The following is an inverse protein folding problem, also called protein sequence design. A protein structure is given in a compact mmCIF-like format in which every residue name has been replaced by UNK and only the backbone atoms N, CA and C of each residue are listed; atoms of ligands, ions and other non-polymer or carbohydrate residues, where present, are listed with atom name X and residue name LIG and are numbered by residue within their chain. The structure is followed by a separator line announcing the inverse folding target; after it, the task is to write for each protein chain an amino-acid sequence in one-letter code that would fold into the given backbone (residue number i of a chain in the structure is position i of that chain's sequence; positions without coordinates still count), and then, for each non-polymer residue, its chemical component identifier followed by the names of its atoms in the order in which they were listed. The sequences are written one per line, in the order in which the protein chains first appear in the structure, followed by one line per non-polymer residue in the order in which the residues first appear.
data_IF_478855991383
#
_entry.id   IF_478855991383
#
_cell.length_a   1.000
_cell.length_b   1.000
_cell.length_c   1.000
_cell.angle_alpha   90.00
_cell.angle_beta   90.00
_cell.angle_gamma   90.00
#
_symmetry.space_group_name_H-M   'P 1'
#
loop_
_entity.id
_entity.type
_entity.pdbx_description
1 polymer ?
#
# COMPACT_ATOMS: atom_id res chain seq x y z
N UNK A 1 11.86 -12.54 -10.10
CA UNK A 1 11.05 -12.29 -9.22
C UNK A 1 9.98 -10.92 -9.26
N UNK A 2 10.11 -10.41 -8.53
CA UNK A 2 9.02 -9.50 -8.32
C UNK A 2 9.29 -8.56 -9.13
N UNK A 3 10.29 -8.19 -9.87
CA UNK A 3 11.05 -7.16 -11.60
C UNK A 3 10.71 -7.95 -12.62
N UNK A 4 10.85 -9.49 -12.57
CA UNK A 4 9.84 -10.10 -13.53
C UNK A 4 8.93 -9.90 -13.75
N UNK A 5 7.98 -9.94 -13.26
CA UNK A 5 6.66 -9.77 -13.38
C UNK A 5 5.84 -9.19 -14.44
N UNK A 6 5.35 -9.39 -15.08
CA UNK A 6 4.68 -8.91 -16.47
C UNK A 6 3.03 -8.54 -15.43
N UNK A 7 3.37 -7.26 -15.79
CA UNK A 7 2.27 -6.14 -15.84
C UNK A 7 1.41 -6.57 -16.40
N UNK A 8 1.14 -7.41 -17.77
CA UNK A 8 -0.38 -7.81 -18.40
C UNK A 8 -0.30 -6.35 -19.19
N UNK A 9 0.19 -5.90 -19.44
CA UNK A 9 -0.13 -4.47 -20.74
C UNK A 9 -0.44 -2.81 -19.73
N UNK A 10 -0.68 -3.43 -18.18
CA UNK A 10 -0.73 -2.29 -17.35
C UNK A 10 0.31 -0.84 -16.80
N UNK A 11 0.27 0.13 -16.35
CA UNK A 11 1.41 0.99 -16.65
C UNK A 11 1.87 0.38 -14.85
N UNK A 12 1.28 0.33 -13.77
CA UNK A 12 1.74 -0.24 -12.89
C UNK A 12 0.97 -0.92 -11.74
N UNK A 13 2.05 -1.82 -10.98
CA UNK A 13 1.70 -3.17 -10.49
C UNK A 13 1.84 -2.58 -8.64
N UNK A 14 0.42 -2.69 -8.00
CA UNK A 14 0.83 -2.24 -6.64
C UNK A 14 0.33 -3.79 -5.95
N UNK A 15 0.43 -3.77 -5.10
CA UNK A 15 -0.59 -4.59 -4.29
C UNK A 15 -1.84 -4.20 -3.33
N UNK A 16 -2.72 -4.53 -2.90
CA UNK A 16 -4.32 -3.87 -2.59
C UNK A 16 -3.56 -2.90 -0.76
N UNK A 17 -4.29 -1.82 -0.63
CA UNK A 17 -4.23 -1.50 0.54
C UNK A 17 -4.52 -2.17 1.83
N UNK A 18 -4.13 -2.11 2.97
CA UNK A 18 -4.88 -2.56 4.10
C UNK A 18 -6.70 -1.76 4.38
N UNK A 19 -6.24 -0.28 4.43
CA UNK A 19 -7.16 0.51 4.91
C UNK A 19 -8.38 -0.21 3.45
N UNK A 20 -8.05 -0.21 2.43
CA UNK A 20 -8.71 -0.75 1.21
C UNK A 20 -9.97 -2.43 1.88
N UNK A 21 -9.13 -2.85 2.35
CA UNK A 21 -9.63 -3.95 2.20
C UNK A 21 -10.28 -3.94 3.59
N UNK A 22 -9.93 -3.67 4.73
CA UNK A 22 -10.94 -3.17 5.95
C UNK A 22 -12.14 -2.59 5.65
N UNK A 23 -11.91 -1.10 3.92
CA UNK A 23 -13.38 -0.67 3.99
C UNK A 23 -14.01 -1.75 3.45
N UNK A 24 -13.92 -1.76 2.42
CA UNK A 24 -14.42 -3.68 1.78
C UNK A 24 -15.59 -4.51 2.70
N UNK A 25 -15.06 -4.67 3.68
CA UNK A 25 -15.33 -5.59 4.32
C UNK A 25 -16.35 -4.94 5.75
N UNK A 26 -15.81 -3.58 6.28
CA UNK A 26 -16.56 -3.24 7.84
C UNK A 26 -17.54 -1.76 7.35
N UNK A 27 -17.16 -1.63 5.27
CA UNK A 27 -17.91 -0.13 5.54
C UNK A 27 -17.67 0.43 6.59
N UNK A 28 -16.33 0.90 6.97
CA UNK A 28 -15.95 2.05 7.58
C UNK A 28 -14.61 2.12 7.52
N UNK A 29 -14.42 3.42 6.96
CA UNK A 29 -12.91 4.07 7.25
C UNK A 29 -12.11 4.57 7.51
N UNK A 30 -11.02 3.52 7.47
CA UNK A 30 -10.39 3.61 8.73
C UNK A 30 -9.21 4.68 9.51
N UNK A 31 -9.58 5.74 8.77
CA UNK A 31 -8.59 7.12 8.35
C UNK A 31 -9.34 8.42 8.67
N UNK A 32 -10.69 8.53 8.89
CA UNK A 32 -11.13 9.63 8.35
C UNK A 32 -11.26 10.34 9.23
N UNK A 33 -11.02 10.69 10.40
CA UNK A 33 -11.20 11.32 11.61
C UNK A 33 -11.20 12.82 11.46
N UNK A 34 -10.32 13.41 10.07
CA UNK A 34 -10.49 14.63 9.61
C UNK A 34 -11.09 14.84 8.73
N UNK A 35 -11.86 13.69 7.60
CA UNK A 35 -12.53 14.20 6.75
C UNK A 35 -13.81 13.69 6.80
N UNK A 36 -14.76 14.69 6.63
CA UNK A 36 -16.77 13.99 6.57
C UNK A 36 -16.49 12.97 5.98
N UNK A 37 -16.28 12.58 5.09
CA UNK A 37 -16.85 11.63 3.75
C UNK A 37 -15.97 9.70 4.38
N UNK A 38 -16.87 8.80 4.42
CA UNK A 38 -15.64 7.76 4.18
C UNK A 38 -15.02 7.92 2.90
N UNK A 39 -13.88 6.30 3.13
CA UNK A 39 -12.77 6.47 2.87
C UNK A 39 -13.63 6.32 1.19
N UNK A 40 -14.80 5.66 0.74
CA UNK A 40 -14.85 5.43 -0.71
C UNK A 40 -15.93 6.26 -1.16
N UNK A 41 -16.14 7.48 -0.70
CA UNK A 41 -16.99 8.99 -1.19
C UNK A 41 -15.94 9.88 -1.09
N UNK A 42 -14.56 9.84 -0.72
CA UNK A 42 -13.40 10.55 -0.35
C UNK A 42 -12.34 9.66 -1.78
N UNK A 43 -12.98 8.70 -2.42
CA UNK A 43 -12.00 8.10 -3.55
C UNK A 43 -13.01 8.80 -4.57
N UNK A 44 -14.24 8.27 -4.73
CA UNK A 44 -14.88 8.63 -5.86
C UNK A 44 -14.96 10.47 -6.20
N UNK A 45 -15.08 11.38 -5.14
CA UNK A 45 -15.17 12.34 -4.92
C UNK A 45 -13.66 12.69 -5.09
N UNK A 46 -12.78 12.89 -4.89
CA UNK A 46 -11.57 13.54 -5.37
C UNK A 46 -10.63 12.86 -6.29
N UNK A 47 -10.74 11.60 -6.15
CA UNK A 47 -9.89 10.67 -7.18
C UNK A 47 -10.84 10.09 -8.91
N UNK A 48 -11.64 10.08 -8.91
CA UNK A 48 -12.99 9.97 -9.22
C UNK A 48 -12.75 8.24 -9.35
N UNK A 49 -12.49 7.38 -8.52
CA UNK A 49 -12.03 6.09 -7.89
C UNK A 49 -13.17 5.56 -7.77
N UNK A 50 -14.55 4.75 -8.47
CA UNK A 50 -15.94 4.50 -8.11
C UNK A 50 -15.71 2.82 -7.48
N UNK A 51 -14.73 2.36 -7.85
CA UNK A 51 -14.59 0.99 -7.00
C UNK A 51 -12.97 1.24 -6.99
N UNK A 52 -12.96 0.35 -5.37
CA UNK A 52 -11.47 0.22 -4.67
C UNK A 52 -10.82 -0.95 -5.52
N UNK A 53 -11.44 -2.03 -5.81
CA UNK A 53 -10.88 -3.23 -5.80
C UNK A 53 -8.87 -3.34 -6.66
N UNK A 54 -8.57 -2.14 -7.47
CA UNK A 54 -7.30 -1.94 -7.79
C UNK A 54 -6.42 -0.94 -6.65
N UNK A 55 -7.33 -0.50 -5.49
CA UNK A 55 -6.75 0.57 -5.02
C UNK A 55 -5.13 0.00 -4.39
N UNK A 56 -4.08 0.44 -4.50
CA UNK A 56 -3.06 -0.04 -3.95
C UNK A 56 -2.26 0.73 -3.39
N UNK A 57 -1.48 0.16 -2.43
CA UNK A 57 -0.52 0.89 -1.27
C UNK A 57 0.80 1.17 -2.44
N UNK A 58 0.88 2.30 -2.20
CA UNK A 58 2.11 2.83 -3.28
C UNK A 58 3.91 2.17 -2.21
N UNK A 59 4.01 1.96 -1.17
CA UNK A 59 5.14 1.42 -0.59
C UNK A 59 5.80 0.42 -1.27
N UNK A 60 5.30 -0.13 -1.90
CA UNK A 60 5.95 -0.52 -3.20
C UNK A 60 5.40 -0.99 -4.71
N UNK A 61 5.97 -0.48 -5.36
CA UNK A 61 4.66 0.05 -6.60
C UNK A 61 6.11 -0.60 -7.89
N UNK A 62 5.39 -1.57 -8.64
CA UNK A 62 6.02 -2.18 -10.06
C UNK A 62 5.94 -0.55 -11.20
N UNK A 63 6.97 -0.34 -11.63
CA UNK A 63 6.50 0.47 -13.57
C UNK A 63 6.59 -0.11 -14.83
N UNK A 64 6.09 -0.09 -15.19
CA UNK A 64 6.32 0.06 -16.36
C UNK A 64 6.33 1.61 -17.12
N UNK A 65 7.72 2.15 -17.14
CA UNK A 65 7.73 3.74 -17.35
C UNK A 65 7.44 4.09 -18.84
N UNK A 66 7.70 3.08 -19.80
CA UNK A 66 7.21 3.48 -21.12
C UNK A 66 5.66 4.06 -20.85
N UNK A 67 4.80 2.56 -20.54
CA UNK A 67 3.23 3.37 -20.43
C UNK A 67 2.99 4.40 -19.59
N UNK A 68 3.90 4.36 -18.25
CA UNK A 68 3.58 6.02 -17.45
C UNK A 68 4.09 6.63 -18.15
N UNK A 69 4.71 7.13 -19.07
CA UNK A 69 5.13 8.15 -19.81
C UNK A 69 3.91 8.83 -20.88
N UNK A 70 3.67 7.20 -21.12
CA UNK A 70 1.99 7.48 -22.13
C UNK A 70 1.08 8.07 -21.65
N UNK A 71 0.86 7.87 -20.42
CA UNK A 71 -0.38 8.38 -19.65
C UNK A 71 -0.33 9.36 -18.85
N UNK A 72 0.57 9.73 -18.12
CA UNK A 72 1.20 11.16 -17.81
C UNK A 72 2.34 11.50 -17.42
N UNK A 73 2.59 13.09 -17.15
CA UNK A 73 4.37 13.39 -16.46
C UNK A 73 4.52 13.72 -15.49
N UNK A 74 5.57 13.68 -15.12
CA UNK A 74 6.18 13.99 -13.87
C UNK A 74 5.82 15.61 -13.37
N UNK A 75 5.53 16.50 -14.07
CA UNK A 75 4.98 17.74 -14.24
C UNK A 75 3.45 17.54 -13.18
N UNK A 76 2.57 17.17 -14.06
CA UNK A 76 1.30 16.60 -13.90
C UNK A 76 1.49 16.04 -12.36
N UNK A 77 2.07 15.30 -12.13
CA UNK A 77 2.06 14.19 -10.86
C UNK A 77 2.29 14.92 -10.02
N UNK A 78 3.53 16.13 -9.91
CA UNK A 78 3.96 17.02 -9.06
C UNK A 78 2.63 17.90 -8.89
N UNK A 79 2.10 18.99 -9.82
CA UNK A 79 0.94 19.50 -9.82
C UNK A 79 -0.33 19.15 -9.26
N UNK A 80 -0.37 17.72 -9.64
CA UNK A 80 -1.57 17.10 -9.03
C UNK A 80 -1.57 16.67 -7.20
N UNK A 81 -0.15 16.67 -6.87
CA UNK A 81 0.67 16.13 -5.14
C UNK A 81 0.11 17.77 -4.83
N UNK A 82 0.64 18.60 -5.47
CA UNK A 82 0.16 20.42 -4.68
C UNK A 82 -0.84 20.45 -4.49
N UNK A 83 -2.16 20.48 -5.46
CA UNK A 83 -3.67 20.78 -5.88
C UNK A 83 -4.32 20.57 -4.41
N UNK A 84 -4.26 19.68 -3.53
CA UNK A 84 -4.80 20.09 -2.71
C UNK A 84 -3.85 18.91 -1.39
N UNK A 85 -4.51 18.92 -0.10
CA UNK A 85 -3.61 17.86 0.71
C UNK A 85 -4.20 16.35 0.60
N UNK A 86 -4.01 15.71 0.03
CA UNK A 86 -4.32 13.92 0.37
C UNK A 86 -4.45 13.23 0.93
N UNK A 87 -5.25 12.50 1.47
CA UNK A 87 -5.01 11.64 2.37
C UNK A 87 -4.21 10.79 3.06
N UNK A 88 -3.60 9.98 1.59
CA UNK A 88 -2.15 9.32 1.67
C UNK A 88 -1.55 9.62 1.36
N UNK A 89 -0.93 11.19 0.95
CA UNK A 89 -0.17 11.89 0.22
C UNK A 89 -0.26 11.46 -1.43
N UNK A 90 0.99 11.01 -1.65
CA UNK A 90 1.44 10.10 -2.98
C UNK A 90 0.90 9.48 -3.81
N UNK A 91 0.30 7.98 -2.42
CA UNK A 91 -0.16 7.28 -2.63
C UNK A 91 -1.78 7.63 -3.73
N UNK A 92 -2.63 8.34 -3.14
CA UNK A 92 -4.15 8.78 -3.58
C UNK A 92 -3.47 9.56 -5.00
N UNK A 93 -2.62 9.93 -5.37
CA UNK A 93 -2.23 10.69 -6.83
C UNK A 93 -1.71 9.70 -7.87
N UNK A 94 -0.93 8.99 -6.92
CA UNK A 94 -1.04 7.28 -8.27
C UNK A 94 -2.07 6.52 -8.86
N UNK A 95 -2.68 5.95 -7.51
CA UNK A 95 -4.13 5.64 -7.60
C UNK A 95 -5.33 6.33 -8.66
N UNK A 96 -5.19 7.61 -8.68
CA UNK A 96 -5.80 8.64 -9.56
C UNK A 96 -5.42 8.75 -11.26
N UNK A 97 -4.19 8.62 -11.28
CA UNK A 97 -3.48 8.62 -12.10
C UNK A 97 -3.63 7.49 -13.25
N UNK A 98 -3.30 6.24 -12.24
CA UNK A 98 -3.52 5.07 -13.02
C UNK A 98 -4.38 4.01 -12.54
N UNK A 99 -5.55 4.54 -12.06
CA UNK A 99 -6.81 3.92 -12.04
C UNK A 99 -7.34 2.58 -12.86
N UNK A 100 -6.90 3.14 -14.17
CA UNK A 100 -7.61 1.95 -15.39
C UNK A 100 -6.38 1.29 -16.13
N UNK A 101 -4.85 1.55 -15.47
CA UNK A 101 -4.34 0.79 -15.65
C UNK A 101 -3.24 0.15 -15.08
N UNK A 102 -4.19 -0.44 -13.58
CA UNK A 102 -3.19 -1.17 -12.47
C UNK A 102 -3.14 -2.73 -12.32
N UNK A 103 -2.00 -3.39 -12.32
CA UNK A 103 -2.10 -4.82 -12.43
C UNK A 103 -1.74 -5.03 -10.77
N UNK A 104 -2.89 -5.78 -10.35
CA UNK A 104 -3.28 -6.41 -9.10
C UNK A 104 -2.21 -7.25 -8.31
N UNK A 105 -0.91 -6.92 -7.80
CA UNK A 105 0.30 -7.81 -7.27
C UNK A 105 -0.47 -8.40 -6.14
N UNK A 106 0.45 -9.77 -6.48
CA UNK A 106 0.76 -10.51 -5.17
C UNK A 106 0.60 -9.59 -3.59
N UNK A 107 0.12 -10.03 -2.42
CA UNK A 107 0.15 -8.97 -1.27
C UNK A 107 1.48 -9.59 -0.80
N UNK A 108 2.09 -11.14 -0.74
CA UNK A 108 3.46 -11.10 -0.25
C UNK A 108 4.51 -9.94 -0.74
N UNK A 109 4.42 -9.04 -1.90
CA UNK A 109 5.08 -8.05 -2.45
C UNK A 109 5.12 -7.08 -1.87
N UNK A 110 4.39 -6.55 -0.49
CA UNK A 110 3.79 -5.58 0.33
C UNK A 110 3.03 -6.21 1.01
N UNK A 111 3.73 -6.68 2.18
CA UNK A 111 3.14 -7.30 3.40
C UNK A 111 3.33 -6.19 4.63
N UNK A 112 2.40 -5.26 4.68
CA UNK A 112 2.46 -3.90 5.95
C UNK A 112 2.12 -4.41 7.09
N UNK A 113 3.32 -3.57 7.93
CA UNK A 113 2.81 -4.28 9.09
C UNK A 113 1.44 -3.58 9.78
N UNK A 114 1.04 -3.00 9.55
CA UNK A 114 -0.33 -2.53 9.67
C UNK A 114 -1.32 -3.00 9.79
N UNK A 115 -1.40 -4.55 8.96
CA UNK A 115 -2.12 -5.55 9.49
C UNK A 115 -2.11 -6.34 10.79
N UNK A 116 -0.79 -6.31 11.59
CA UNK A 116 -0.73 -6.73 12.74
C UNK A 116 -0.89 -5.64 13.94
N UNK A 117 -1.18 -4.34 13.38
CA UNK A 117 -1.29 -3.25 14.20
C UNK A 117 -3.26 -3.33 14.55
N UNK A 118 -3.72 -3.37 13.84
CA UNK A 118 -4.97 -3.51 13.01
C UNK A 118 -5.85 -4.87 13.62
N UNK A 119 -4.93 -5.79 13.54
CA UNK A 119 -5.39 -7.35 14.37
C UNK A 119 -5.44 -7.15 15.90
N UNK A 120 -4.45 -5.88 16.51
CA UNK A 120 -4.05 -5.61 17.97
C UNK A 120 -5.69 -4.91 18.94
N UNK A 121 -5.88 -3.95 17.56
CA UNK A 121 -6.51 -2.67 18.06
C UNK A 121 -8.22 -3.22 18.16
N UNK A 122 -8.88 -4.43 18.46
CA UNK A 122 -9.58 -4.68 19.08
C UNK A 122 -11.09 -4.70 17.47
N UNK A 123 -10.16 -5.36 16.41
CA UNK A 123 -10.91 -5.79 15.01
C UNK A 123 -10.29 -7.00 15.38
N UNK A 124 -10.87 -7.37 16.15
CA UNK A 124 -10.70 -8.96 16.76
C UNK A 124 -10.96 -10.21 15.24
N UNK A 125 -12.12 -9.65 14.94
CA UNK A 125 -13.10 -10.51 13.86
C UNK A 125 -12.26 -10.16 12.56
N UNK A 126 -11.72 -9.11 12.47
CA UNK A 126 -10.88 -8.79 10.84
C UNK A 126 -9.32 -9.77 11.02
N UNK A 127 -8.93 -10.20 12.06
CA UNK A 127 -7.34 -10.77 12.10
C UNK A 127 -7.15 -11.90 11.51
N UNK A 128 -8.69 -12.81 11.63
CA UNK A 128 -8.13 -14.31 11.09
C UNK A 128 -8.84 -13.94 8.99
N UNK A 129 -9.38 -13.26 8.76
CA UNK A 129 -9.85 -12.72 7.59
C UNK A 129 -8.47 -11.97 6.58
N UNK A 130 -8.09 -11.31 7.80
CA UNK A 130 -7.03 -10.72 7.07
C UNK A 130 -5.49 -11.21 6.96
N UNK A 131 -5.28 -12.39 7.99
CA UNK A 131 -4.57 -13.58 8.03
C UNK A 131 -4.68 -14.25 7.44
N UNK A 132 -5.73 -15.00 6.44
CA UNK A 132 -6.39 -15.84 5.89
C UNK A 132 -5.76 -14.93 4.66
N UNK A 133 -5.42 -13.96 3.95
CA UNK A 133 -5.70 -13.50 2.68
C UNK A 133 -4.02 -13.21 2.39
N UNK A 134 -3.24 -13.25 3.77
CA UNK A 134 -1.72 -12.77 3.76
C UNK A 134 -1.15 -14.33 4.18
N UNK A 135 -1.82 -15.26 3.52
CA UNK A 135 -1.54 -17.03 4.19
C UNK A 135 0.20 -16.54 2.93
N UNK A 136 1.47 -16.39 3.52
CA UNK A 136 2.83 -17.45 2.51
C UNK A 136 3.51 -16.57 3.50
N UNK A 137 4.83 -17.07 2.34
CA UNK A 137 6.59 -16.23 2.46
C UNK A 137 6.07 -14.86 2.71
N UNK A 138 7.31 -14.16 3.30
CA UNK A 138 7.26 -12.53 2.69
C UNK A 138 7.58 -12.40 1.70
N UNK A 139 7.50 -11.88 0.89
CA UNK A 139 8.98 -11.05 -0.43
C UNK A 139 9.42 -10.10 -0.31
N UNK A 140 8.19 -9.08 0.73
CA UNK A 140 8.81 -7.90 1.18
C UNK A 140 7.96 -7.50 2.26
N UNK A 141 8.25 -7.02 3.47
CA UNK A 141 7.79 -6.54 4.50
C UNK A 141 8.03 -5.32 4.57
N UNK A 142 6.60 -4.31 4.79
CA UNK A 142 6.62 -2.90 4.83
C UNK A 142 6.35 -2.74 5.94
N UNK A 143 7.15 -1.98 6.62
CA UNK A 143 7.08 -1.51 7.78
C UNK A 143 6.36 0.23 7.80
N UNK A 144 5.23 0.19 8.07
CA UNK A 144 4.33 1.44 7.76
C UNK A 144 4.13 2.80 8.38
N UNK A 145 4.40 1.84 10.04
CA UNK A 145 4.07 2.78 10.87
C UNK A 145 5.64 3.96 11.24
N UNK A 146 4.75 5.00 12.36
CA UNK A 146 5.78 5.49 12.46
C UNK A 146 7.08 5.43 13.34
N UNK A 147 6.62 4.05 14.25
CA UNK A 147 7.54 3.10 14.43
C UNK A 147 8.18 1.78 13.70
N UNK A 148 9.45 2.02 13.64
CA UNK A 148 10.19 1.25 12.96
C UNK A 148 11.33 0.27 13.66
N UNK A 149 11.44 -1.17 12.99
CA UNK A 149 12.25 -1.57 13.40
C UNK A 149 13.89 -1.62 14.35
N UNK A 150 14.28 -0.62 13.50
CA UNK A 150 15.71 0.21 13.90
C UNK A 150 15.67 1.36 15.13
N UNK A 151 14.29 1.71 15.54
CA UNK A 151 13.77 2.36 16.91
C UNK A 151 12.66 2.13 18.09
N UNK A 152 12.03 1.10 17.30
CA UNK A 152 10.87 0.24 18.13
C UNK A 152 10.77 -1.41 18.06
N UNK A 153 10.11 -2.24 19.00
CA UNK A 153 9.59 -2.77 18.84
C UNK A 153 8.61 -2.59 18.14
N UNK A 154 8.61 -4.05 16.97
CA UNK A 154 7.22 -3.97 16.39
C UNK A 154 7.66 -5.38 15.58
N UNK A 155 5.67 -5.73 15.19
CA UNK A 155 5.79 -6.69 14.84
C UNK A 155 6.77 -7.25 13.33
N UNK A 156 6.92 -8.73 13.56
CA UNK A 156 7.64 -9.19 12.06
C UNK A 156 9.35 -8.30 12.49
N UNK A 157 9.73 -7.44 13.50
CA UNK A 157 10.50 -6.53 13.72
C UNK A 157 12.01 -7.87 13.73
N UNK A 158 11.60 -9.04 13.85
CA UNK A 158 12.96 -10.10 13.99
C UNK A 158 13.78 -10.45 12.40
N UNK A 159 12.64 -9.90 11.50
CA UNK A 159 13.21 -9.97 9.40
C UNK A 159 14.23 -9.10 9.82
N UNK A 160 13.73 -7.80 10.02
CA UNK A 160 14.91 -6.67 10.07
C UNK A 160 16.23 -6.72 10.79
N UNK A 161 16.17 -7.53 11.90
CA UNK A 161 17.16 -7.53 12.16
C UNK A 161 18.26 -8.47 12.16
N UNK A 162 17.16 -9.63 11.66
CA UNK A 162 18.37 -10.56 10.95
C UNK A 162 19.27 -10.31 10.08
N UNK A 163 18.76 -9.68 9.20
CA UNK A 163 19.64 -8.86 7.95
C UNK A 163 20.67 -7.85 8.48
N UNK A 164 20.07 -6.96 9.12
CA UNK A 164 20.99 -6.39 10.29
C UNK A 164 22.28 -6.91 10.77
N UNK A 165 22.30 -7.98 11.57
CA UNK A 165 23.56 -8.62 12.19
C UNK A 165 23.88 -9.75 10.77
N UNK A 166 23.53 -9.97 10.04
CA UNK A 166 24.34 -10.41 8.63
C UNK A 166 24.92 -9.55 8.11
N UNK A 167 24.68 -7.94 7.60
CA UNK A 167 25.43 -7.09 7.58
C UNK A 167 26.70 -6.57 8.17
N UNK A 168 26.08 -6.32 9.79
CA UNK A 168 27.59 -6.61 10.59
C UNK A 168 28.50 -7.68 10.88
N UNK A 169 28.45 -8.51 10.11
CA UNK A 169 28.78 -9.65 10.11
C UNK A 169 29.90 -9.36 9.07
N UNK A 170 28.98 -9.10 7.74
CA UNK A 170 30.00 -8.93 7.01
C UNK A 170 31.11 -7.74 6.45
N UNK A 171 31.00 -6.93 7.60
CA UNK A 171 31.16 -5.80 7.56
C UNK A 171 32.58 -5.61 8.86
N UNK A 172 32.60 -6.79 9.60
CA UNK A 172 33.23 -7.07 10.92
C UNK A 172 34.71 -7.73 10.07
#
# INVERSE_FOLDING_TARGET
ELFDTDLCGNAVGGAEGVEVRVFRQTKKGFFIDNYPYNFMDYASKFMGINDLSHYFNAGVTLFDLKKCRELTSADEAVELLNERKWLNNDQDVLNMLFKDSIYQLDQKWNYTTNIEYACTSGLYHLKELMKSAFRSEYGIIHYTSGKKPWNSDVPLGEHYHKYENELEDKLS
#
